data_IF_254724794957
#
_entry.id   IF_254724794957
#
_cell.length_a   1.000
_cell.length_b   1.000
_cell.length_c   1.000
_cell.angle_alpha   90.00
_cell.angle_beta   90.00
_cell.angle_gamma   90.00
#
_symmetry.space_group_name_H-M   'P 1'
#
loop_
_entity.id
_entity.type
_entity.pdbx_description
1 polymer ?
#
# COMPACT_ATOMS: atom_id res chain seq x y z
N UNK A 1 -26.49 10.16 -1.09
CA UNK A 1 -25.73 9.45 -0.85
C UNK A 1 -24.11 9.88 -0.95
N UNK A 2 -23.46 10.35 -0.02
CA UNK A 2 -22.08 10.93 -0.58
C UNK A 2 -21.37 9.63 -0.76
N UNK A 3 -20.36 9.42 -1.55
CA UNK A 3 -19.33 8.03 -2.20
C UNK A 3 -18.29 8.77 -1.48
N UNK A 4 -17.99 7.57 -0.37
CA UNK A 4 -17.30 8.18 0.93
C UNK A 4 -16.05 7.16 1.03
N UNK A 5 -16.03 6.29 -0.39
CA UNK A 5 -14.98 5.53 -0.77
C UNK A 5 -14.03 6.26 -1.50
N UNK A 6 -12.57 5.59 -1.35
CA UNK A 6 -11.03 6.51 -2.78
C UNK A 6 -10.28 5.78 -2.38
N UNK A 7 -9.48 5.41 -3.02
CA UNK A 7 -8.45 4.94 -3.40
C UNK A 7 -7.44 5.50 -2.38
N UNK A 8 -6.70 4.36 -1.47
CA UNK A 8 -5.73 4.88 -0.82
C UNK A 8 -4.74 4.65 -1.51
N UNK A 9 -3.90 5.83 -1.23
CA UNK A 9 -2.55 5.88 -1.91
C UNK A 9 -1.24 6.16 -0.15
N UNK A 10 -0.59 5.43 -0.35
CA UNK A 10 0.59 5.91 0.87
C UNK A 10 1.96 5.35 -0.02
N UNK A 11 3.15 5.28 0.89
CA UNK A 11 4.29 4.92 0.49
C UNK A 11 5.05 4.00 0.80
N UNK A 12 5.59 2.73 1.07
CA UNK A 12 6.04 2.08 2.00
C UNK A 12 7.59 1.75 1.47
N UNK A 13 8.46 1.61 3.22
CA UNK A 13 9.74 1.62 3.13
C UNK A 13 10.02 0.39 2.45
N UNK A 14 11.49 0.48 1.64
CA UNK A 14 11.58 -0.95 0.70
C UNK A 14 13.36 -0.39 1.39
N UNK A 15 13.71 -2.14 1.39
CA UNK A 15 15.20 -2.39 1.82
C UNK A 15 15.91 -2.94 0.95
N UNK A 16 17.14 -3.09 0.42
CA UNK A 16 18.13 -3.21 -0.54
C UNK A 16 17.73 -2.64 -2.10
N UNK A 17 17.38 -1.44 -1.93
CA UNK A 17 17.31 -0.62 -3.41
C UNK A 17 18.11 1.16 -2.95
N UNK A 18 18.42 1.24 -4.18
CA UNK A 18 18.89 2.89 -3.89
C UNK A 18 18.00 3.84 -3.13
N UNK A 19 16.45 3.25 -3.47
CA UNK A 19 14.89 4.24 -2.86
C UNK A 19 14.59 3.51 -1.79
N UNK A 20 14.46 4.99 -0.96
CA UNK A 20 13.94 4.51 0.54
C UNK A 20 12.65 4.09 0.79
N UNK A 21 11.91 4.09 -0.19
CA UNK A 21 10.44 4.13 -0.27
C UNK A 21 10.18 3.92 -1.60
N UNK A 22 8.72 3.20 -1.52
CA UNK A 22 8.04 2.45 -3.10
C UNK A 22 6.66 3.00 -2.89
N UNK A 23 6.23 3.69 -3.86
CA UNK A 23 4.81 3.76 -3.91
C UNK A 23 3.55 2.39 -3.96
N UNK A 24 2.45 2.58 -3.01
CA UNK A 24 1.57 1.51 -2.95
C UNK A 24 -0.09 2.13 -3.30
N UNK A 25 -1.12 1.55 -3.48
CA UNK A 25 -2.24 1.76 -3.79
C UNK A 25 -2.99 0.71 -3.22
N UNK A 26 -4.13 1.20 -2.63
CA UNK A 26 -5.00 0.35 -2.41
C UNK A 26 -6.04 -0.47 -4.02
N UNK A 27 -5.95 -2.09 -4.04
CA UNK A 27 -6.73 -2.69 -5.03
C UNK A 27 -8.12 -2.45 -5.22
N UNK A 28 -9.08 -1.65 -4.63
CA UNK A 28 -10.09 -1.06 -4.78
C UNK A 28 -10.62 0.10 -3.88
N UNK A 29 -11.56 0.77 -3.61
CA UNK A 29 -12.05 1.94 -2.92
C UNK A 29 -12.01 1.55 -1.64
N UNK A 30 -11.45 2.18 -0.07
CA UNK A 30 -12.11 1.80 0.86
C UNK A 30 -12.41 3.05 1.51
N UNK A 31 -12.99 3.00 2.60
CA UNK A 31 -13.84 3.92 3.16
C UNK A 31 -12.94 4.94 3.94
N UNK A 32 -13.46 6.39 3.89
CA UNK A 32 -12.28 7.44 4.41
C UNK A 32 -12.25 7.27 5.12
N UNK A 33 -12.94 6.99 6.10
CA UNK A 33 -12.59 7.00 8.07
C UNK A 33 -11.38 5.95 8.36
N UNK A 34 -11.23 5.03 7.23
CA UNK A 34 -10.29 3.88 7.85
C UNK A 34 -8.91 4.46 7.02
N UNK A 35 -8.55 5.57 6.44
CA UNK A 35 -7.37 5.76 5.53
C UNK A 35 -6.06 6.21 6.39
N UNK A 36 -6.26 7.22 7.49
CA UNK A 36 -5.64 7.37 8.57
C UNK A 36 -4.99 5.92 9.65
N UNK A 37 -6.14 5.03 9.70
CA UNK A 37 -5.23 3.57 10.30
C UNK A 37 -4.51 2.67 9.22
N UNK A 38 -4.67 2.85 7.81
CA UNK A 38 -4.58 2.02 6.94
C UNK A 38 -2.70 2.68 6.65
N UNK A 39 -2.58 4.16 6.61
CA UNK A 39 -1.36 4.44 6.81
C UNK A 39 -0.33 4.40 8.24
N UNK A 40 -1.48 4.43 9.48
CA UNK A 40 -0.46 3.81 10.78
C UNK A 40 -0.26 1.93 10.35
N UNK A 41 -0.87 0.90 9.57
CA UNK A 41 -0.73 -0.07 9.50
C UNK A 41 0.45 -0.29 8.65
N UNK A 42 0.47 0.60 7.48
CA UNK A 42 1.23 0.43 6.40
C UNK A 42 2.58 1.21 7.07
N UNK A 43 2.78 2.14 7.62
CA UNK A 43 3.91 2.91 8.26
C UNK A 43 5.23 1.82 9.03
N UNK A 44 4.15 1.12 9.26
CA UNK A 44 5.13 -0.54 9.80
C UNK A 44 5.51 -1.73 9.34
N UNK A 45 5.47 -1.82 8.29
CA UNK A 45 5.42 -2.49 6.77
C UNK A 45 6.42 -2.18 6.28
N UNK A 46 7.61 -3.07 6.04
CA UNK A 46 8.91 -3.34 5.47
C UNK A 46 8.97 -3.95 4.19
N UNK A 47 9.31 -3.51 2.89
CA UNK A 47 9.26 -4.57 1.83
C UNK A 47 11.04 -4.55 1.53
N UNK A 48 11.37 -5.77 0.61
CA UNK A 48 13.02 -5.97 0.01
C UNK A 48 12.90 -6.50 -1.49
N UNK A 49 13.45 -5.36 -1.70
CA UNK A 49 13.75 -5.67 -3.59
C UNK A 49 14.20 -7.32 -3.78
N UNK A 50 13.73 -7.50 -4.99
CA UNK A 50 13.17 -7.19 -5.90
C UNK A 50 11.62 -6.75 -5.68
N UNK A 51 10.80 -5.58 -6.47
CA UNK A 51 9.34 -5.39 -6.47
C UNK A 51 8.83 -5.01 -7.68
N UNK A 52 8.03 -5.91 -8.02
CA UNK A 52 7.52 -5.48 -8.99
C UNK A 52 5.94 -4.59 -8.73
N UNK A 53 5.24 -3.89 -10.21
CA UNK A 53 4.21 -3.40 -9.92
C UNK A 53 3.30 -4.56 -10.19
N UNK A 54 2.14 -4.05 -8.87
CA UNK A 54 1.04 -5.13 -8.74
C UNK A 54 1.45 -5.98 -7.96
N UNK A 55 2.65 -6.02 -7.45
CA UNK A 55 2.92 -7.06 -6.22
C UNK A 55 2.26 -6.60 -4.80
N UNK A 56 1.62 -7.92 -3.94
CA UNK A 56 0.57 -7.27 -3.13
C UNK A 56 1.80 -7.47 -1.56
N UNK A 57 1.62 -5.99 -1.24
CA UNK A 57 2.17 -5.71 -0.10
C UNK A 57 2.06 -6.12 1.37
N UNK A 58 0.32 -6.05 1.57
CA UNK A 58 -0.29 -6.51 2.28
C UNK A 58 -1.95 -7.21 2.13
N UNK A 59 -1.90 -8.35 2.58
CA UNK A 59 -3.43 -8.41 2.03
C UNK A 59 -4.12 -8.17 3.05
N UNK A 60 -5.60 -8.27 2.47
CA UNK A 60 -6.82 -7.83 3.49
C UNK A 60 -6.64 -6.74 4.35
N UNK A 61 -6.29 -5.73 4.38
CA UNK A 61 -5.77 -4.29 5.15
C UNK A 61 -6.76 -4.24 5.73
N UNK A 62 -6.54 -4.34 7.41
CA UNK A 62 -7.41 -4.36 8.37
C UNK A 62 -8.57 -4.71 7.92
N UNK A 63 -8.85 -6.18 7.53
CA UNK A 63 -9.60 -6.62 7.99
C UNK A 63 -11.14 -6.58 6.32
N UNK A 64 -10.67 -5.53 5.70
CA UNK A 64 -11.75 -4.96 4.44
C UNK A 64 -12.17 -5.40 3.43
N UNK A 65 -11.12 -6.30 2.96
CA UNK A 65 -10.95 -7.39 1.72
C UNK A 65 -10.55 -6.73 0.66
N UNK A 66 -9.74 -5.35 1.00
CA UNK A 66 -8.67 -4.87 -0.15
C UNK A 66 -7.72 -5.20 0.60
N UNK A 67 -6.62 -5.23 -0.57
CA UNK A 67 -5.11 -5.36 -0.42
C UNK A 67 -4.14 -4.22 -0.89
N UNK A 68 -3.37 -3.83 -0.27
CA UNK A 68 -2.17 -2.83 -0.50
C UNK A 68 -1.25 -3.41 -1.81
N UNK A 69 -1.51 -2.81 -2.78
CA UNK A 69 -0.76 -2.95 -4.05
C UNK A 69 0.52 -2.36 -4.50
N UNK A 70 1.74 -2.68 -4.92
CA UNK A 70 2.66 -2.18 -5.59
C UNK A 70 2.14 -1.56 -6.66
N UNK A 71 2.94 -0.57 -7.16
CA UNK A 71 2.76 0.91 -8.49
C UNK A 71 3.78 0.82 -9.23
N UNK A 72 4.84 0.92 -8.86
CA UNK A 72 6.70 0.48 -9.06
C UNK A 72 7.10 -0.23 -9.02
N UNK A 73 7.96 -0.63 -10.15
CA UNK A 73 8.76 -2.11 -10.27
C UNK A 73 9.89 -1.48 -9.70
N UNK A 74 10.84 -1.82 -9.08
CA UNK A 74 12.56 -1.59 -7.92
C UNK A 74 12.78 -2.83 -8.40
N UNK A 75 14.09 -3.11 -9.50
CA UNK A 75 15.01 -3.85 -9.36
C UNK A 75 16.34 -3.72 -8.42
N UNK A 76 17.14 -4.56 -8.32
CA UNK A 76 18.17 -4.66 -7.33
C UNK A 76 19.10 -3.69 -8.32
#
# INVERSE_FOLDING_TARGET
MKDCKKVFTSLVRIKGSKNAVVPVKSSAPIDKNLLIECSKAISRIHVGAPIKSGDIICRNILNTGVDIICTKTICN
#
